data_IF_352371207502
#
_entry.id   IF_352371207502
#
_cell.length_a   1.000
_cell.length_b   1.000
_cell.length_c   1.000
_cell.angle_alpha   90.00
_cell.angle_beta   90.00
_cell.angle_gamma   90.00
#
_symmetry.space_group_name_H-M   'P 1'
#
loop_
_entity.id
_entity.type
_entity.pdbx_description
1 polymer ?
#
# COMPACT_ATOMS: atom_id res chain seq x y z
N UNK A 1 1.61 -29.08 10.47
CA UNK A 1 2.33 -28.14 10.69
C UNK A 1 1.51 -26.84 10.09
N UNK A 2 1.18 -25.78 11.73
CA UNK A 2 0.43 -25.14 11.71
C UNK A 2 1.02 -23.44 10.71
N UNK A 3 0.49 -23.33 9.10
CA UNK A 3 0.44 -22.66 8.35
C UNK A 3 0.47 -21.36 9.15
N UNK A 4 1.84 -20.07 9.13
CA UNK A 4 1.28 -18.68 9.87
C UNK A 4 0.26 -18.09 9.57
N UNK A 5 -0.53 -17.18 10.32
CA UNK A 5 -1.41 -16.56 9.87
C UNK A 5 -1.31 -15.66 9.05
N UNK A 6 -1.63 -15.80 7.54
CA UNK A 6 -1.61 -14.77 6.75
C UNK A 6 -1.84 -14.04 7.03
N UNK A 7 -0.72 -12.73 6.45
CA UNK A 7 -0.95 -11.31 7.08
C UNK A 7 -2.41 -10.72 6.77
N UNK A 8 -2.87 -9.77 7.48
CA UNK A 8 -4.55 -8.62 7.53
C UNK A 8 -3.57 -7.84 6.84
N UNK A 9 -3.87 -7.25 5.73
CA UNK A 9 -3.16 -6.22 4.89
C UNK A 9 -4.63 -4.84 4.56
N UNK A 10 -4.94 -4.04 4.83
CA UNK A 10 -5.25 -2.96 4.37
C UNK A 10 -5.68 -1.59 3.77
N UNK A 11 -6.24 -0.81 2.82
CA UNK A 11 -5.19 0.26 2.60
C UNK A 11 -6.72 1.54 3.02
N UNK A 12 -6.27 1.79 3.89
CA UNK A 12 -7.58 3.29 4.11
C UNK A 12 -7.43 4.31 3.90
N UNK A 13 -6.63 4.87 3.09
CA UNK A 13 -6.65 5.82 2.87
C UNK A 13 -5.53 5.99 1.64
N UNK A 14 -6.40 6.16 0.41
CA UNK A 14 -5.89 6.08 -0.99
C UNK A 14 -6.39 7.44 -1.66
N UNK A 15 -5.45 8.47 -1.94
CA UNK A 15 -5.79 9.72 -2.28
C UNK A 15 -4.64 10.71 -3.39
N UNK A 16 -4.62 10.61 -4.18
CA UNK A 16 -4.21 11.30 -5.73
C UNK A 16 -4.12 12.79 -6.20
N UNK A 17 -3.58 13.76 -5.98
CA UNK A 17 -3.72 15.24 -6.40
C UNK A 17 -2.57 15.05 -7.60
N UNK A 18 -2.95 14.69 -9.13
CA UNK A 18 -2.31 14.85 -10.01
C UNK A 18 -1.52 16.08 -9.93
N UNK A 19 -0.38 15.62 -9.88
CA UNK A 19 1.22 17.04 -10.11
C UNK A 19 1.82 17.01 -9.20
N UNK A 20 0.77 17.21 -8.02
CA UNK A 20 0.88 17.68 -6.62
C UNK A 20 1.88 16.47 -5.64
N UNK A 21 0.37 15.52 -5.27
CA UNK A 21 1.12 13.99 -4.31
C UNK A 21 0.05 13.07 -4.64
N UNK A 22 0.80 12.20 -3.86
CA UNK A 22 -0.09 10.91 -3.99
C UNK A 22 0.00 10.43 -2.26
N UNK A 23 -0.70 9.73 -1.45
CA UNK A 23 -0.61 9.39 -0.16
C UNK A 23 -1.72 7.97 0.04
N UNK A 24 -0.97 7.04 0.03
CA UNK A 24 -1.34 5.98 0.84
C UNK A 24 -1.48 5.74 2.21
N UNK A 25 -2.39 5.50 3.07
CA UNK A 25 -2.19 4.73 4.37
C UNK A 25 -2.92 3.61 5.08
N UNK A 26 -2.80 2.50 5.52
CA UNK A 26 -3.50 1.32 5.98
C UNK A 26 -2.82 0.66 6.99
N UNK A 27 -3.29 -0.50 7.65
CA UNK A 27 -2.66 -1.29 8.49
C UNK A 27 -2.03 -2.87 8.14
N UNK A 28 -1.89 -3.60 8.64
CA UNK A 28 -0.94 -5.02 8.37
C UNK A 28 -0.94 -5.46 9.82
N UNK A 29 -2.08 -6.91 10.03
CA UNK A 29 -2.05 -7.25 11.02
C UNK A 29 -1.70 -9.04 10.79
N UNK A 30 -0.76 -9.15 11.70
CA UNK A 30 -0.43 -10.67 11.89
C UNK A 30 -0.35 -11.10 13.56
N UNK A 31 -0.19 -12.32 13.50
CA UNK A 31 -0.24 -12.70 14.86
C UNK A 31 0.81 -12.77 15.47
N UNK A 32 1.98 -12.08 14.83
CA UNK A 32 3.25 -11.60 15.24
C UNK A 32 3.62 -10.58 15.57
N UNK A 33 5.25 -10.54 15.88
CA UNK A 33 5.71 -8.60 15.61
C UNK A 33 5.94 -8.52 14.55
N UNK A 34 5.67 -7.12 14.34
CA UNK A 34 5.10 -6.22 13.00
C UNK A 34 7.00 -5.77 12.41
N UNK A 35 8.09 -5.59 13.54
CA UNK A 35 9.41 -5.23 13.76
C UNK A 35 9.81 -5.72 11.94
N UNK A 36 10.43 -4.20 10.95
CA UNK A 36 10.96 -4.48 10.13
C UNK A 36 10.10 -5.11 8.81
N UNK A 37 9.00 -5.49 9.17
CA UNK A 37 7.92 -5.54 7.83
C UNK A 37 7.67 -4.52 6.93
N UNK A 38 7.52 -4.53 5.03
CA UNK A 38 7.05 -3.57 4.62
C UNK A 38 6.00 -3.71 3.92
N UNK A 39 5.11 -2.83 3.30
CA UNK A 39 4.56 -3.02 2.10
C UNK A 39 5.28 -2.04 0.60
N UNK A 40 5.12 -3.37 0.21
CA UNK A 40 4.96 -2.57 -1.35
C UNK A 40 3.88 -2.18 -2.24
N UNK A 41 3.92 -0.61 -2.89
CA UNK A 41 2.61 -0.39 -3.75
C UNK A 41 2.88 -0.25 -5.26
N UNK A 42 2.12 -0.73 -5.75
CA UNK A 42 1.75 -0.65 -6.88
C UNK A 42 1.10 0.26 -7.14
N UNK A 43 0.84 0.60 -8.51
CA UNK A 43 -0.55 1.27 -9.09
C UNK A 43 -0.75 0.09 -10.27
N UNK A 44 -2.33 -0.02 -10.21
CA UNK A 44 -2.95 -1.13 -10.24
C UNK A 44 -4.21 -0.44 -11.44
N UNK A 45 -4.24 0.51 -11.63
CA UNK A 45 -5.10 1.08 -12.65
C UNK A 45 -5.06 0.41 -13.90
N UNK A 46 -6.78 0.34 -14.21
CA UNK A 46 -7.00 -0.31 -15.68
C UNK A 46 -6.70 0.10 -16.63
N UNK A 47 -6.19 -0.80 -17.78
CA UNK A 47 -5.55 -0.38 -19.22
C UNK A 47 -4.40 -0.31 -18.93
N UNK A 48 -3.27 -0.44 -17.84
CA UNK A 48 -1.91 -0.58 -18.29
C UNK A 48 -1.23 -1.61 -17.36
N UNK A 49 -0.30 -1.64 -17.40
CA UNK A 49 0.79 -3.21 -16.93
C UNK A 49 1.21 -2.10 -15.00
N UNK A 50 0.79 -3.30 -14.68
CA UNK A 50 1.02 -2.68 -12.79
C UNK A 50 2.19 -2.23 -13.20
N UNK A 51 2.76 -1.20 -12.37
CA UNK A 51 3.93 -0.76 -12.03
C UNK A 51 4.11 -0.24 -10.52
N UNK A 52 5.51 -0.05 -10.40
CA UNK A 52 5.98 0.38 -8.60
C UNK A 52 5.78 1.27 -8.22
N UNK A 53 4.98 1.86 -7.19
CA UNK A 53 5.01 3.64 -6.64
C UNK A 53 6.39 3.62 -5.82
N UNK A 54 5.97 2.67 -4.42
CA UNK A 54 6.90 2.85 -3.40
C UNK A 54 7.04 1.68 -2.51
N UNK A 55 7.31 1.78 -1.42
CA UNK A 55 7.28 1.12 -0.13
C UNK A 55 7.34 1.68 1.20
N UNK A 56 6.47 1.27 2.31
CA UNK A 56 6.13 2.07 2.96
C UNK A 56 6.57 0.71 4.53
N UNK A 57 7.27 1.19 5.26
CA UNK A 57 7.81 0.55 6.74
C UNK A 57 6.97 0.17 7.31
N UNK A 58 6.42 -1.06 7.82
CA UNK A 58 5.30 -1.26 8.78
C UNK A 58 5.69 -1.05 10.34
N UNK A 59 4.77 -0.14 11.18
CA UNK A 59 5.69 0.06 12.57
C UNK A 59 5.07 -0.79 13.80
N UNK A 60 5.81 -0.99 14.33
CA UNK A 60 5.20 -1.64 15.74
C UNK A 60 3.58 -2.24 16.12
N UNK A 61 2.66 -1.27 15.86
CA UNK A 61 1.27 -1.28 15.80
C UNK A 61 0.86 -1.30 14.73
N UNK A 62 1.63 -2.22 13.69
CA UNK A 62 0.96 -2.91 12.16
C UNK A 62 0.51 -1.54 11.52
N UNK A 63 0.66 -0.50 11.84
CA UNK A 63 0.14 0.94 10.79
C UNK A 63 1.51 0.99 9.87
N UNK A 64 0.82 1.26 8.40
CA UNK A 64 2.00 1.95 7.46
C UNK A 64 1.35 3.19 6.75
N UNK A 65 2.38 4.20 5.98
CA UNK A 65 2.04 4.75 5.51
C UNK A 65 3.04 5.41 4.48
N UNK A 66 2.32 5.89 3.55
CA UNK A 66 3.61 6.43 2.13
C UNK A 66 3.27 7.74 1.76
N UNK A 67 3.70 8.38 1.17
CA UNK A 67 3.68 10.13 0.63
C UNK A 67 4.31 10.03 -0.50
N UNK A 68 4.64 10.20 -1.92
CA UNK A 68 5.53 10.44 -2.58
C UNK A 68 5.14 11.87 -3.40
N UNK A 69 5.49 13.25 -3.30
CA UNK A 69 5.94 14.28 -3.57
C UNK A 69 7.60 14.69 -4.51
N UNK A 70 7.07 15.13 -5.93
CA UNK A 70 5.49 15.37 -6.59
C UNK A 70 5.19 13.56 -6.69
N UNK A 71 3.68 13.50 -6.64
CA UNK A 71 3.25 12.84 -6.96
C UNK A 71 3.32 12.48 -8.56
N UNK A 72 2.79 11.10 -9.08
CA UNK A 72 3.01 10.77 -10.39
C UNK A 72 2.37 11.82 -11.13
N UNK A 73 2.89 11.82 -12.21
CA UNK A 73 2.63 12.98 -13.21
C UNK A 73 0.88 11.97 -13.86
N UNK A 74 0.86 10.73 -14.24
CA UNK A 74 -0.53 10.03 -14.27
C UNK A 74 -1.25 9.67 -13.48
N UNK A 75 -3.11 9.84 -13.65
CA UNK A 75 -3.57 9.41 -12.85
C UNK A 75 -3.76 8.01 -12.61
N UNK A 76 -3.27 8.15 -11.03
CA UNK A 76 -3.49 6.25 -10.53
C UNK A 76 -5.12 6.49 -10.46
N UNK A 77 -6.30 5.89 -10.18
CA UNK A 77 -6.80 4.80 -10.00
C UNK A 77 -7.08 4.08 -9.08
N UNK A 78 -6.08 2.98 -9.18
CA UNK A 78 -6.30 1.94 -8.31
C UNK A 78 -4.92 2.04 -7.80
N UNK A 79 -4.56 1.11 -6.65
CA UNK A 79 -3.58 0.91 -5.39
C UNK A 79 -3.30 -0.88 -5.54
N UNK A 80 -2.45 -1.24 -5.65
CA UNK A 80 -2.10 -2.50 -4.70
C UNK A 80 -1.31 -2.55 -3.86
N UNK A 81 -1.50 -3.07 -1.89
CA UNK A 81 -0.40 -2.94 -1.62
C UNK A 81 -0.36 -4.58 -1.36
N UNK A 82 1.44 -4.91 -1.44
CA UNK A 82 1.73 -5.97 -1.10
C UNK A 82 2.62 -6.11 -0.44
N UNK A 83 2.18 -6.77 1.32
CA UNK A 83 2.97 -6.82 2.56
C UNK A 83 4.08 -8.13 2.30
N UNK A 84 5.03 -7.79 2.98
CA UNK A 84 6.57 -8.55 2.76
C UNK A 84 5.96 -9.97 3.61
N UNK A 85 4.85 -9.83 4.46
CA UNK A 85 4.44 -11.13 5.49
C UNK A 85 3.13 -11.92 4.53
N UNK A 86 3.09 -11.70 3.55
CA UNK A 86 2.36 -12.66 2.34
C UNK A 86 0.75 -11.62 2.57
N UNK A 87 0.57 -10.63 3.12
CA UNK A 87 -0.80 -9.85 2.86
C UNK A 87 -1.05 -9.24 1.47
N UNK A 88 -2.24 -9.10 1.09
CA UNK A 88 -2.66 -7.92 -0.23
C UNK A 88 -3.59 -7.56 -0.09
N UNK A 89 -3.60 -6.16 -0.61
CA UNK A 89 -4.98 -5.48 -0.67
C UNK A 89 -4.63 -4.68 -1.86
N UNK A 90 -6.09 -4.25 -2.21
CA UNK A 90 -6.50 -3.56 -3.32
C UNK A 90 -7.47 -2.72 -2.59
N UNK A 91 -7.43 -1.23 -3.15
CA UNK A 91 -7.93 0.08 -3.29
C UNK A 91 -8.47 1.14 -4.57
N UNK A 92 -9.34 1.05 -4.49
CA UNK A 92 -9.75 2.67 -5.60
C UNK A 92 -8.95 3.77 -5.06
N UNK A 93 -8.36 4.36 -5.70
CA UNK A 93 -7.65 5.58 -5.39
C UNK A 93 -8.54 7.06 -5.69
N UNK A 94 -8.72 8.16 -4.93
CA UNK A 94 -9.81 8.93 -4.72
C UNK A 94 -9.03 10.15 -5.24
N UNK A 95 -9.36 10.91 -6.29
CA UNK A 95 -9.09 12.46 -6.55
C UNK A 95 -9.10 13.31 -5.80
N UNK A 96 -8.11 13.84 -5.18
CA UNK A 96 -7.87 14.76 -4.04
C UNK A 96 -7.60 16.14 -4.73
#
# INVERSE_FOLDING_TARGET
MTTAPKDVVTVSTARHRLNKDITFAGTSKNAGPATGASVMLYDVTPGRAAARLGAATINSLGNWSWTAKPGPTRQVTAVRADSSRGGTAQAAVRPG
#
